data_IF_828801366725
#
_entry.id   IF_828801366725
#
_cell.length_a   1.000
_cell.length_b   1.000
_cell.length_c   1.000
_cell.angle_alpha   90.00
_cell.angle_beta   90.00
_cell.angle_gamma   90.00
#
_symmetry.space_group_name_H-M   'P 1'
#
loop_
_entity.id
_entity.type
_entity.pdbx_description
1 polymer ?
#
# COMPACT_ATOMS: atom_id res chain seq x y z
N UNK A 1 -14.52 -15.28 4.42
CA UNK A 1 -13.54 -16.43 4.54
C UNK A 1 -12.90 -16.51 5.81
N UNK A 2 -13.10 -17.50 6.56
CA UNK A 2 -12.48 -18.18 7.59
C UNK A 2 -11.63 -18.75 7.53
N UNK A 3 -10.97 -19.87 7.11
CA UNK A 3 -10.36 -20.73 6.92
C UNK A 3 -9.30 -20.54 5.53
N UNK A 4 -7.85 -19.81 5.69
CA UNK A 4 -7.36 -19.98 4.62
C UNK A 4 -6.69 -20.63 4.04
N UNK A 5 -6.14 -22.08 4.52
CA UNK A 5 -5.40 -22.97 4.38
C UNK A 5 -6.48 -24.04 2.55
N UNK A 6 -5.06 -23.71 1.99
CA UNK A 6 -5.61 -24.18 0.26
C UNK A 6 -5.91 -23.04 -0.46
N UNK A 7 -6.33 -22.17 0.11
CA UNK A 7 -6.29 -20.77 -0.70
C UNK A 7 -5.36 -20.48 -1.49
N UNK A 8 -5.72 -19.63 -2.86
CA UNK A 8 -4.97 -19.42 -3.25
C UNK A 8 -4.85 -17.61 -3.29
N UNK A 9 -3.70 -17.05 -3.15
CA UNK A 9 -3.68 -15.53 -2.48
C UNK A 9 -2.50 -14.43 -3.20
N UNK A 10 -2.68 -13.97 -4.13
CA UNK A 10 -2.03 -12.82 -4.95
C UNK A 10 -1.54 -12.16 -4.39
N UNK A 11 -0.21 -11.32 -4.01
CA UNK A 11 0.20 -10.72 -3.39
C UNK A 11 1.57 -9.60 -4.27
N UNK A 12 0.94 -8.47 -4.87
CA UNK A 12 1.78 -7.21 -5.60
C UNK A 12 2.55 -6.31 -4.67
N UNK A 13 3.85 -6.64 -5.36
CA UNK A 13 4.89 -5.74 -4.66
C UNK A 13 5.30 -6.49 -3.29
N UNK A 14 5.42 -7.54 -3.04
CA UNK A 14 5.89 -8.96 -2.62
C UNK A 14 7.55 -8.88 -2.28
N UNK A 15 8.08 -8.19 -3.16
CA UNK A 15 9.36 -8.05 -2.59
C UNK A 15 10.46 -7.33 -1.22
N UNK A 16 9.47 -6.57 -0.51
CA UNK A 16 9.72 -5.70 0.56
C UNK A 16 8.74 -6.08 1.13
N UNK A 17 8.92 -4.73 2.30
CA UNK A 17 8.06 -4.52 3.61
C UNK A 17 6.72 -4.72 3.82
N UNK A 18 5.46 -4.50 3.72
CA UNK A 18 4.09 -4.82 3.85
C UNK A 18 3.61 -6.31 2.75
N UNK A 19 4.40 -6.20 1.48
CA UNK A 19 3.96 -6.98 0.76
C UNK A 19 4.63 -8.48 0.75
N UNK A 20 5.48 -8.22 1.30
CA UNK A 20 6.65 -9.52 2.02
C UNK A 20 5.89 -9.83 3.40
N UNK A 21 5.93 -9.40 4.17
CA UNK A 21 5.11 -9.60 5.15
C UNK A 21 3.84 -10.26 4.84
N UNK A 22 2.75 -9.51 4.44
CA UNK A 22 1.60 -10.34 4.03
C UNK A 22 1.84 -12.02 3.15
N UNK A 23 2.90 -11.82 2.36
CA UNK A 23 2.67 -13.07 1.32
C UNK A 23 3.49 -14.07 2.58
N UNK A 24 4.64 -13.93 3.79
CA UNK A 24 4.46 -14.75 4.43
C UNK A 24 3.74 -14.82 5.32
N UNK A 25 3.10 -14.18 6.16
CA UNK A 25 2.12 -14.47 6.87
C UNK A 25 0.83 -14.98 6.44
N UNK A 26 0.08 -15.13 4.98
CA UNK A 26 -0.40 -16.06 4.37
C UNK A 26 -0.32 -17.30 4.04
N UNK A 27 0.94 -17.38 4.14
CA UNK A 27 1.79 -18.48 3.67
C UNK A 27 1.86 -19.60 4.93
N UNK A 28 2.06 -19.20 6.25
CA UNK A 28 1.77 -19.76 7.44
C UNK A 28 0.37 -19.82 8.09
N UNK A 29 -1.12 -19.40 7.45
CA UNK A 29 -1.77 -19.78 7.35
C UNK A 29 -2.34 -20.68 5.95
N UNK A 30 -0.98 -21.70 5.63
CA UNK A 30 -2.00 -22.41 4.51
C UNK A 30 -2.07 -22.13 3.37
N UNK A 31 -1.99 -20.56 2.67
CA UNK A 31 -2.37 -20.61 1.76
C UNK A 31 -1.28 -20.72 0.78
N UNK A 32 -1.44 -20.77 -0.49
CA UNK A 32 -1.17 -20.93 -2.15
C UNK A 32 -0.65 -19.96 -2.28
N UNK A 33 0.94 -19.19 -3.03
CA UNK A 33 1.31 -17.62 -3.38
C UNK A 33 1.10 -18.15 -4.47
N UNK A 34 0.60 -16.75 -5.21
CA UNK A 34 1.35 -15.97 -6.79
C UNK A 34 1.77 -14.51 -5.95
N UNK A 35 2.96 -14.16 -5.88
CA UNK A 35 4.10 -13.02 -5.84
C UNK A 35 4.63 -12.37 -6.68
N UNK A 36 4.41 -11.41 -6.85
CA UNK A 36 4.87 -10.68 -7.80
C UNK A 36 5.58 -9.29 -7.15
N UNK A 37 6.75 -8.50 -7.97
CA UNK A 37 7.80 -7.63 -7.84
C UNK A 37 8.33 -6.89 -8.98
N UNK A 38 8.39 -5.62 -9.10
CA UNK A 38 9.49 -5.19 -10.29
C UNK A 38 10.73 -5.50 -9.86
N UNK A 39 11.03 -6.03 -8.58
CA UNK A 39 12.85 -6.40 -8.27
C UNK A 39 12.98 -8.01 -8.09
N UNK A 40 13.50 -8.13 -9.34
CA UNK A 40 13.30 -9.59 -9.35
C UNK A 40 14.25 -10.16 -8.17
N UNK A 41 15.53 -9.10 -7.86
CA UNK A 41 16.04 -10.28 -6.65
C UNK A 41 15.48 -10.07 -5.18
N UNK A 42 15.20 -9.17 -5.05
CA UNK A 42 13.49 -8.88 -3.39
C UNK A 42 12.97 -9.57 -4.09
N UNK A 43 12.22 -9.97 -4.76
CA UNK A 43 10.98 -11.16 -5.27
C UNK A 43 11.66 -12.57 -5.11
N UNK A 44 12.80 -12.65 -5.39
CA UNK A 44 13.58 -13.98 -5.45
C UNK A 44 13.83 -14.25 -3.88
N UNK A 45 14.51 -13.23 -3.12
CA UNK A 45 14.13 -13.67 -1.75
C UNK A 45 13.35 -14.00 -1.19
N UNK A 46 12.09 -13.69 -1.39
CA UNK A 46 10.76 -13.90 -0.62
C UNK A 46 9.62 -14.95 -1.34
N UNK A 47 10.48 -15.13 -2.63
CA UNK A 47 10.22 -16.94 -3.24
C UNK A 47 10.50 -18.18 -2.17
N UNK A 48 12.15 -17.85 -2.01
CA UNK A 48 12.94 -18.81 -1.03
C UNK A 48 12.45 -18.91 0.22
N UNK A 49 12.20 -17.91 0.82
CA UNK A 49 11.82 -17.57 1.93
C UNK A 49 9.86 -18.49 2.21
N UNK A 50 9.20 -18.28 0.94
CA UNK A 50 7.97 -19.16 0.86
C UNK A 50 7.94 -20.10 1.13
N UNK A 51 8.86 -20.65 0.14
CA UNK A 51 9.32 -22.09 -0.14
C UNK A 51 9.91 -23.17 1.47
N UNK A 52 10.86 -22.28 2.18
CA UNK A 52 11.15 -22.76 3.01
C UNK A 52 10.03 -22.91 4.01
N UNK A 53 8.79 -22.57 3.79
CA UNK A 53 7.46 -23.37 4.24
C UNK A 53 6.85 -23.90 3.84
N UNK A 54 7.52 -24.35 3.18
CA UNK A 54 6.62 -25.70 2.27
C UNK A 54 5.23 -25.14 1.72
N UNK A 55 5.13 -24.35 0.78
CA UNK A 55 4.20 -23.82 0.54
C UNK A 55 5.35 -23.72 -0.92
N UNK A 56 3.84 -24.12 -2.24
CA UNK A 56 3.42 -23.44 -3.38
C UNK A 56 3.69 -22.40 -3.80
N UNK A 57 4.82 -21.64 -4.27
CA UNK A 57 4.60 -20.15 -4.58
C UNK A 57 4.94 -20.07 -6.14
N UNK A 58 4.36 -19.24 -7.10
CA UNK A 58 4.71 -18.38 -8.33
C UNK A 58 4.80 -17.35 -8.45
N UNK A 59 6.22 -16.74 -8.99
CA UNK A 59 7.23 -15.92 -8.57
C UNK A 59 7.02 -15.21 -10.11
N UNK A 60 6.64 -13.71 -10.23
CA UNK A 60 6.09 -13.45 -11.35
C UNK A 60 6.95 -11.98 -10.99
N UNK A 61 8.01 -11.02 -12.02
CA UNK A 61 8.68 -9.67 -12.37
C UNK A 61 7.37 -9.21 -12.52
N UNK A 62 6.83 -8.65 -12.38
CA UNK A 62 5.76 -7.23 -13.14
C UNK A 62 5.71 -6.12 -12.87
N UNK A 63 6.01 -5.66 -13.29
CA UNK A 63 5.67 -3.63 -13.42
C UNK A 63 3.93 -3.59 -13.34
N UNK A 64 3.19 -3.61 -12.32
CA UNK A 64 1.93 -3.23 -12.08
C UNK A 64 1.02 -2.32 -12.84
N UNK A 65 2.00 -1.42 -13.42
CA UNK A 65 1.59 -0.35 -14.08
C UNK A 65 1.24 -0.24 -16.13
N UNK A 66 1.70 -1.97 -16.05
CA UNK A 66 1.42 -2.02 -17.41
C UNK A 66 0.51 -3.18 -17.18
N UNK A 67 -0.87 -2.55 -17.95
CA UNK A 67 -2.07 -3.45 -17.94
C UNK A 67 -2.00 -4.60 -18.62
N UNK A 68 -1.40 -4.88 -19.97
CA UNK A 68 -1.40 -6.60 -20.80
C UNK A 68 -0.47 -7.24 -20.05
N UNK A 69 0.28 -6.80 -19.24
CA UNK A 69 0.96 -7.96 -18.72
C UNK A 69 0.44 -8.16 -17.40
N UNK A 70 -0.50 -7.22 -17.13
CA UNK A 70 -1.03 -7.85 -15.63
C UNK A 70 -2.39 -8.96 -16.00
N UNK A 71 -2.94 -9.02 -17.43
CA UNK A 71 -4.46 -10.06 -17.89
C UNK A 71 -3.40 -10.65 -18.05
N UNK A 72 -2.19 -11.16 -18.34
CA UNK A 72 -1.18 -12.13 -19.00
C UNK A 72 -1.13 -13.01 -17.25
N UNK A 73 -0.45 -12.01 -15.92
CA UNK A 73 -0.07 -12.67 -15.12
C UNK A 73 -1.49 -13.28 -14.40
N UNK A 74 -2.72 -12.34 -14.56
CA UNK A 74 -3.79 -13.03 -13.52
C UNK A 74 -4.55 -14.67 -14.22
N UNK A 75 -4.05 -14.76 -15.79
CA UNK A 75 -4.27 -15.81 -16.63
C UNK A 75 -3.23 -17.09 -15.77
N UNK A 76 -2.09 -16.64 -16.05
CA UNK A 76 -0.99 -17.91 -15.56
C UNK A 76 -1.11 -18.16 -14.01
N UNK A 77 -1.54 -17.23 -13.44
CA UNK A 77 -1.76 -17.78 -11.45
C UNK A 77 -3.17 -18.62 -12.12
N UNK A 78 -4.37 -18.35 -12.49
CA UNK A 78 -5.50 -19.01 -12.54
C UNK A 78 -5.21 -20.52 -13.33
N UNK A 79 -4.15 -20.42 -14.75
CA UNK A 79 -3.55 -22.01 -14.74
C UNK A 79 -2.88 -22.40 -14.30
N UNK A 80 -1.92 -21.88 -12.88
CA UNK A 80 -1.54 -22.60 -11.86
C UNK A 80 -1.45 -23.27 -11.33
N UNK A 81 -2.94 -22.55 -10.75
CA UNK A 81 -3.14 -23.03 -9.29
C UNK A 81 -5.05 -23.44 -9.71
N UNK A 82 -5.67 -23.26 -10.97
CA UNK A 82 -6.86 -23.33 -11.21
C UNK A 82 -7.79 -22.74 -9.87
N UNK A 83 -8.04 -21.67 -9.74
CA UNK A 83 -8.49 -20.76 -8.98
C UNK A 83 -7.50 -19.70 -8.06
N UNK A 84 -8.31 -18.71 -7.80
CA UNK A 84 -7.97 -17.34 -7.06
C UNK A 84 -9.17 -16.97 -5.96
N UNK A 85 -8.32 -16.91 -4.60
CA UNK A 85 -9.41 -16.64 -3.61
C UNK A 85 -9.43 -15.01 -3.13
N UNK A 86 -7.94 -14.41 -3.02
CA UNK A 86 -7.59 -13.33 -2.41
C UNK A 86 -6.23 -12.77 -3.40
N UNK A 87 -6.47 -11.44 -3.81
CA UNK A 87 -5.81 -10.73 -4.18
C UNK A 87 -5.52 -9.42 -3.21
N UNK A 88 -4.02 -9.54 -2.66
CA UNK A 88 -3.41 -8.09 -2.54
C UNK A 88 -3.01 -6.91 -3.31
N UNK A 89 -3.50 -5.93 -3.53
CA UNK A 89 -2.73 -5.32 -4.28
C UNK A 89 -2.51 -4.03 -3.49
N UNK A 90 -1.32 -4.58 -3.35
CA UNK A 90 -0.35 -3.90 -2.22
C UNK A 90 0.76 -2.84 -2.89
N UNK A 91 1.43 -3.30 -4.11
CA UNK A 91 2.55 -2.68 -4.86
C UNK A 91 2.30 -0.78 -4.66
N UNK A 92 3.31 -0.14 -4.73
CA UNK A 92 2.67 0.91 -4.47
C UNK A 92 4.37 1.88 -4.18
N UNK A 93 4.58 3.13 -4.23
CA UNK A 93 6.18 4.20 -4.39
C UNK A 93 5.39 5.36 -3.87
N UNK A 94 6.63 6.04 -3.67
CA UNK A 94 5.95 7.35 -3.13
C UNK A 94 6.73 8.73 -3.82
N UNK A 95 6.14 9.63 -3.81
CA UNK A 95 6.87 10.90 -4.38
C UNK A 95 6.68 12.09 -2.97
N UNK A 96 8.02 12.49 -2.81
CA UNK A 96 7.61 13.45 -2.13
C UNK A 96 8.52 14.91 -2.65
N UNK A 97 7.20 15.90 -2.83
CA UNK A 97 7.42 16.85 -3.86
C UNK A 97 6.10 17.88 -3.37
N UNK A 98 6.05 19.28 -3.28
CA UNK A 98 5.25 20.28 -3.54
C UNK A 98 4.14 20.10 -4.73
N UNK A 99 3.20 19.94 -4.58
CA UNK A 99 2.00 20.28 -5.92
C UNK A 99 2.76 21.51 -6.78
N UNK A 100 3.12 22.28 -6.37
CA UNK A 100 3.80 23.32 -7.44
C UNK A 100 5.20 23.11 -7.87
N UNK A 101 5.60 22.47 -7.64
CA UNK A 101 7.21 21.82 -8.17
C UNK A 101 7.16 20.11 -8.99
N UNK A 102 6.11 19.88 -8.31
CA UNK A 102 6.39 18.15 -8.81
C UNK A 102 5.99 18.28 -10.33
N UNK A 103 6.79 17.30 -10.81
CA UNK A 103 6.69 17.04 -12.43
C UNK A 103 5.28 16.59 -12.60
N UNK A 104 4.92 16.60 -14.02
CA UNK A 104 3.63 15.94 -14.71
C UNK A 104 4.13 14.46 -14.82
N UNK A 105 5.24 14.30 -15.10
CA UNK A 105 6.03 12.99 -15.28
C UNK A 105 5.74 11.92 -13.81
N UNK A 106 6.70 12.72 -12.89
CA UNK A 106 6.48 12.17 -11.33
C UNK A 106 4.78 11.78 -10.63
N UNK A 107 4.08 12.67 -11.46
CA UNK A 107 2.56 12.64 -10.83
C UNK A 107 1.67 11.65 -11.84
N UNK A 108 1.90 11.28 -13.24
CA UNK A 108 1.71 10.14 -13.63
C UNK A 108 1.84 9.21 -13.55
N UNK A 109 3.78 8.75 -12.77
CA UNK A 109 4.45 7.50 -12.22
C UNK A 109 3.77 7.11 -11.14
N UNK A 110 2.97 8.13 -10.72
CA UNK A 110 2.95 7.42 -8.98
C UNK A 110 1.66 7.12 -9.54
N UNK A 111 0.41 7.71 -9.81
CA UNK A 111 -0.88 7.57 -10.23
C UNK A 111 -1.11 6.12 -10.86
N UNK A 112 -0.22 5.80 -12.06
CA UNK A 112 -0.07 4.57 -12.70
C UNK A 112 0.76 3.59 -12.05
N UNK A 113 1.48 3.43 -11.18
CA UNK A 113 1.45 2.44 -9.86
C UNK A 113 0.39 2.18 -8.71
N UNK A 114 0.29 3.17 -7.90
CA UNK A 114 -0.55 3.49 -6.81
C UNK A 114 -1.85 3.21 -7.30
N UNK A 115 -2.36 3.62 -8.05
CA UNK A 115 -4.10 4.10 -8.85
C UNK A 115 -4.32 2.80 -9.74
N UNK A 116 -3.96 2.97 -10.91
CA UNK A 116 -4.08 2.21 -12.00
C UNK A 116 -3.59 0.76 -12.27
N UNK A 117 -1.97 0.65 -11.10
CA UNK A 117 -1.42 -0.72 -10.78
C UNK A 117 -3.08 -1.44 -9.84
N UNK A 118 -3.19 -0.76 -8.77
CA UNK A 118 -4.34 -1.38 -8.35
C UNK A 118 -5.75 -2.06 -9.11
N UNK A 119 -6.22 -0.63 -10.01
CA UNK A 119 -6.93 -1.00 -10.43
C UNK A 119 -7.25 -2.23 -11.62
N UNK A 120 -5.89 -2.59 -12.15
CA UNK A 120 -5.69 -3.59 -13.43
C UNK A 120 -5.83 -4.82 -12.16
N UNK A 121 -5.07 -4.90 -11.33
CA UNK A 121 -4.92 -5.97 -10.07
C UNK A 121 -6.39 -6.60 -9.64
N UNK A 122 -7.61 -5.27 -9.47
CA UNK A 122 -8.79 -5.74 -9.12
C UNK A 122 -9.10 -6.26 -10.25
N UNK A 123 -9.12 -5.53 -11.10
CA UNK A 123 -10.31 -6.00 -12.34
C UNK A 123 -9.99 -7.37 -13.05
N UNK A 124 -8.27 -7.50 -13.31
CA UNK A 124 -7.80 -9.01 -13.96
C UNK A 124 -8.30 -10.20 -13.26
N UNK A 125 -8.61 -9.91 -11.74
CA UNK A 125 -8.50 -11.07 -11.05
C UNK A 125 -10.15 -11.06 -10.82
N UNK A 126 -10.80 -10.20 -10.80
CA UNK A 126 -12.05 -10.22 -10.58
C UNK A 126 -13.16 -11.17 -11.08
N UNK A 127 -13.10 -11.82 -12.53
CA UNK A 127 -13.84 -12.89 -12.63
C UNK A 127 -13.07 -14.54 -12.02
N UNK A 128 -11.95 -14.25 -12.01
CA UNK A 128 -11.45 -15.72 -10.91
C UNK A 128 -11.99 -15.81 -10.40
N UNK A 129 -11.65 -14.29 -8.89
CA UNK A 129 -12.22 -14.50 -7.81
C UNK A 129 -14.09 -14.74 -7.68
N UNK A 130 -15.16 -14.13 -8.33
CA UNK A 130 -16.13 -15.04 -8.87
C UNK A 130 -16.77 -16.50 -9.23
N UNK A 131 -15.85 -16.94 -9.74
CA UNK A 131 -15.78 -18.24 -10.28
C UNK A 131 -15.38 -19.37 -9.21
N UNK A 132 -14.62 -18.89 -8.30
CA UNK A 132 -14.00 -19.49 -7.30
C UNK A 132 -15.43 -19.47 -5.98
N UNK A 133 -16.14 -19.03 -6.23
CA UNK A 133 -17.34 -18.74 -5.31
C UNK A 133 -17.27 -17.92 -4.08
N UNK A 134 -15.78 -17.90 -3.41
CA UNK A 134 -15.57 -17.16 -2.30
C UNK A 134 -13.89 -16.42 -2.33
N UNK A 135 -14.45 -15.06 -3.01
CA UNK A 135 -13.32 -13.83 -3.24
C UNK A 135 -13.16 -13.04 -2.14
N UNK A 136 -11.86 -12.50 -2.37
CA UNK A 136 -11.65 -11.51 -1.39
C UNK A 136 -10.59 -10.74 -1.77
N UNK A 137 -10.61 -9.19 -1.88
CA UNK A 137 -9.57 -8.41 -2.99
C UNK A 137 -9.26 -7.44 -1.51
N UNK A 138 -7.91 -7.10 -1.35
CA UNK A 138 -7.51 -6.12 -0.53
C UNK A 138 -6.61 -4.89 -1.00
N UNK A 139 -7.18 -3.99 -1.06
CA UNK A 139 -6.03 -2.68 -1.43
C UNK A 139 -5.76 -1.40 -0.17
N UNK A 140 -4.42 -1.64 -0.89
CA UNK A 140 -3.65 -1.40 0.20
C UNK A 140 -3.55 -0.07 -0.34
N UNK A 141 -4.35 1.18 0.75
CA UNK A 141 -4.36 2.68 1.06
C UNK A 141 -3.50 2.86 1.90
N UNK A 142 -3.43 3.94 2.77
CA UNK A 142 -2.90 4.43 3.26
C UNK A 142 -3.60 5.49 4.60
N UNK A 143 -3.00 6.10 5.95
CA UNK A 143 -3.45 6.91 6.58
C UNK A 143 -3.84 8.27 5.83
N UNK A 144 -2.69 8.48 4.87
CA UNK A 144 -3.05 9.57 3.53
C UNK A 144 -3.61 9.31 2.38
N UNK A 145 -5.00 8.27 2.81
CA UNK A 145 -6.21 8.20 1.86
C UNK A 145 -7.03 8.77 2.82
N UNK A 146 -6.66 9.40 4.04
CA UNK A 146 -8.12 9.93 4.79
C UNK A 146 -7.68 11.63 4.98
N UNK A 147 -6.36 12.05 4.96
CA UNK A 147 -5.53 13.45 5.08
C UNK A 147 -4.67 13.18 3.70
N UNK A 148 -4.61 14.46 3.90
CA UNK A 148 -3.63 15.33 2.37
C UNK A 148 -2.27 16.26 3.54
N UNK A 149 -1.36 15.64 3.86
CA UNK A 149 -0.55 17.00 4.46
C UNK A 149 0.29 17.20 2.98
N UNK A 150 0.79 18.28 3.43
CA UNK A 150 2.11 19.04 2.39
C UNK A 150 3.08 17.67 1.78
N UNK A 151 3.90 18.39 0.84
CA UNK A 151 4.69 17.63 0.31
C UNK A 151 4.71 16.44 -0.20
N UNK A 152 3.88 15.69 -0.35
CA UNK A 152 3.10 14.18 -0.73
C UNK A 152 1.83 14.25 -1.45
N UNK A 153 1.21 15.34 -1.90
CA UNK A 153 -0.10 15.85 -2.56
C UNK A 153 -0.19 14.58 -3.64
N UNK A 154 0.66 13.77 -4.48
CA UNK A 154 0.34 13.24 -5.73
C UNK A 154 -0.03 11.69 -4.91
N UNK A 155 0.80 11.26 -4.08
CA UNK A 155 0.66 10.09 -3.21
C UNK A 155 -0.73 10.25 -2.61
N UNK A 156 -0.93 11.34 -1.65
CA UNK A 156 -2.61 11.13 -1.03
C UNK A 156 -3.48 11.22 -2.14
N UNK A 157 -3.41 11.96 -3.21
CA UNK A 157 -4.62 11.76 -4.26
C UNK A 157 -4.69 10.20 -4.59
N UNK A 158 -3.35 9.50 -4.80
CA UNK A 158 -3.69 8.28 -5.26
C UNK A 158 -4.26 7.16 -3.89
N UNK A 159 -3.86 7.67 -2.58
CA UNK A 159 -4.55 6.65 -2.02
C UNK A 159 -5.82 6.70 -1.74
N UNK A 160 -6.41 8.21 -2.02
CA UNK A 160 -7.63 8.85 -1.99
C UNK A 160 -8.46 7.96 -3.27
N UNK A 161 -8.03 7.99 -4.01
CA UNK A 161 -8.75 7.03 -5.02
C UNK A 161 -8.73 5.85 -4.92
N UNK A 162 -7.75 5.33 -4.41
CA UNK A 162 -7.84 3.56 -3.92
C UNK A 162 -9.03 3.19 -3.08
N UNK A 163 -8.75 4.63 -1.87
CA UNK A 163 -10.28 4.05 -0.75
C UNK A 163 -11.26 4.16 -1.61
N UNK A 164 -11.88 5.55 -2.85
CA UNK A 164 -13.22 5.60 -3.74
C UNK A 164 -13.69 4.28 -3.96
N UNK A 165 -12.24 3.81 -4.51
CA UNK A 165 -12.58 2.52 -5.62
C UNK A 165 -12.94 1.13 -4.31
N UNK A 166 -12.39 1.48 -3.71
CA UNK A 166 -12.50 0.11 -2.68
C UNK A 166 -13.86 0.05 -2.32
N UNK A 167 -13.81 1.42 -1.51
CA UNK A 167 -15.42 1.55 -1.29
C UNK A 167 -16.83 1.41 -2.19
N UNK A 168 -16.57 1.68 -2.92
CA UNK A 168 -17.47 1.75 -4.72
C UNK A 168 -17.80 -0.05 -4.85
N UNK A 169 -16.39 -0.58 -4.96
CA UNK A 169 -16.25 -1.81 -5.79
C UNK A 169 -17.24 -2.63 -4.48
N UNK A 170 -16.56 -2.87 -3.06
CA UNK A 170 -17.34 -3.21 -1.84
C UNK A 170 -18.88 -3.33 -2.09
N UNK A 171 -19.51 -2.08 -2.34
CA UNK A 171 -20.91 -2.14 -2.38
C UNK A 171 -21.53 -2.87 -3.69
N UNK A 172 -20.74 -2.29 -4.68
CA UNK A 172 -21.50 -3.02 -6.00
C UNK A 172 -21.16 -4.46 -5.67
N UNK A 173 -20.37 -5.13 -5.48
CA UNK A 173 -19.92 -6.62 -5.05
C UNK A 173 -21.12 -7.23 -4.05
N UNK A 174 -21.27 -6.68 -2.83
CA UNK A 174 -22.09 -6.63 -1.94
C UNK A 174 -23.88 -7.02 -2.06
N UNK A 175 -24.02 -6.10 -3.06
CA UNK A 175 -25.47 -5.94 -4.00
C UNK A 175 -25.69 -6.79 -5.23
N UNK A 176 -24.61 -7.25 -5.71
CA UNK A 176 -24.75 -8.74 -6.45
C UNK A 176 -24.37 -10.04 -5.91
N UNK A 177 -24.04 -9.72 -4.62
CA UNK A 177 -23.92 -10.97 -3.68
C UNK A 177 -23.11 -12.33 -4.26
N UNK A 178 -22.13 -11.98 -5.42
CA UNK A 178 -21.05 -12.74 -6.09
C UNK A 178 -20.22 -13.54 -5.24
N UNK A 179 -20.47 -13.43 -3.51
CA UNK A 179 -19.45 -14.43 -2.82
C UNK A 179 -18.18 -13.46 -2.59
N UNK A 180 -17.62 -12.33 -3.59
CA UNK A 180 -16.49 -11.44 -3.66
C UNK A 180 -16.98 -10.53 -2.85
N UNK A 181 -15.28 -10.11 -1.80
CA UNK A 181 -15.40 -8.97 -1.12
C UNK A 181 -14.33 -8.13 -1.08
N UNK A 182 -14.53 -7.26 -0.69
CA UNK A 182 -13.17 -5.97 -0.69
C UNK A 182 -12.91 -5.34 0.81
N UNK A 183 -11.88 -5.15 1.27
CA UNK A 183 -11.48 -4.36 2.37
C UNK A 183 -10.13 -3.24 1.79
N UNK A 184 -10.11 -2.02 2.17
CA UNK A 184 -9.45 -1.24 2.34
C UNK A 184 -8.93 -1.11 3.84
N UNK A 185 -7.60 -1.24 2.94
CA UNK A 185 -6.63 -1.11 3.90
C UNK A 185 -5.93 0.06 4.21
N UNK A 186 -5.60 0.90 5.33
CA UNK A 186 -5.27 2.31 5.95
C UNK A 186 -3.86 2.16 7.23
N UNK A 187 -2.77 1.70 6.57
CA UNK A 187 -1.50 1.77 7.20
C UNK A 187 -1.55 3.21 7.86
N UNK A 188 -1.12 3.39 9.08
CA UNK A 188 -0.20 4.83 9.54
C UNK A 188 1.17 4.66 9.15
N UNK A 189 2.15 5.05 9.89
CA UNK A 189 3.64 5.34 9.48
C UNK A 189 4.27 3.97 9.77
N UNK A 190 4.73 2.79 8.97
CA UNK A 190 5.62 1.73 9.24
C UNK A 190 6.44 1.81 8.55
N UNK A 191 7.87 1.29 9.08
CA UNK A 191 8.91 1.29 8.89
C UNK A 191 9.36 -0.04 7.54
N UNK A 192 9.17 0.97 6.65
CA UNK A 192 9.46 0.34 5.19
C UNK A 192 10.26 0.99 4.15
N UNK A 193 11.04 0.69 3.22
CA UNK A 193 11.94 1.04 2.49
C UNK A 193 11.34 2.03 1.22
N UNK A 194 10.07 2.84 1.58
CA UNK A 194 9.03 3.11 0.72
C UNK A 194 9.91 4.47 0.05
N UNK A 195 9.92 5.22 1.21
CA UNK A 195 10.93 6.51 1.27
C UNK A 195 12.45 6.29 0.75
N UNK A 196 13.04 5.49 0.96
CA UNK A 196 14.09 4.90 0.08
C UNK A 196 13.95 4.86 -1.51
N UNK A 197 12.81 3.97 -2.01
CA UNK A 197 12.91 3.45 -2.93
C UNK A 197 12.20 4.43 -3.59
N UNK A 198 11.44 5.58 -3.16
CA UNK A 198 10.45 6.50 -3.68
C UNK A 198 11.49 8.02 -4.34
N UNK A 199 11.05 8.53 -4.95
CA UNK A 199 11.23 10.06 -5.32
C UNK A 199 10.94 10.86 -4.45
N UNK A 200 12.25 12.07 -4.69
CA UNK A 200 12.38 12.84 -3.10
C UNK A 200 12.67 14.49 -4.48
N UNK A 201 12.04 15.34 -4.24
CA UNK A 201 12.29 16.45 -4.88
C UNK A 201 13.40 16.79 -3.64
N UNK A 202 14.91 17.25 -4.17
CA UNK A 202 16.17 17.92 -3.85
C UNK A 202 16.10 18.93 -2.71
N UNK A 203 14.85 19.88 -3.07
CA UNK A 203 14.39 21.28 -2.03
C UNK A 203 13.73 21.00 -0.95
N UNK A 204 13.23 19.61 -1.02
CA UNK A 204 12.46 19.15 0.69
C UNK A 204 13.60 18.74 1.97
N UNK A 205 15.04 18.71 0.79
CA UNK A 205 16.07 18.17 1.60
C UNK A 205 16.44 19.23 3.09
N UNK A 206 16.70 20.50 2.18
CA UNK A 206 16.58 21.58 3.06
C UNK A 206 15.69 21.91 4.40
N UNK A 207 14.03 21.57 4.07
CA UNK A 207 13.00 22.40 4.54
C UNK A 207 12.53 20.96 5.94
N UNK A 208 13.21 19.54 5.38
CA UNK A 208 13.62 18.45 6.44
C UNK A 208 14.33 18.79 7.36
N UNK A 209 15.72 19.03 7.03
CA UNK A 209 17.43 18.96 7.84
C UNK A 209 17.65 17.81 7.72
N UNK A 210 17.83 17.06 6.41
CA UNK A 210 18.15 16.21 5.86
C UNK A 210 19.59 16.18 4.79
N UNK A 211 20.81 15.45 5.18
CA UNK A 211 21.45 15.99 4.30
C UNK A 211 21.65 15.47 2.67
N UNK A 212 20.58 14.58 3.04
CA UNK A 212 20.40 13.65 1.94
C UNK A 212 19.08 12.46 1.93
N UNK A 213 19.07 11.66 0.65
CA UNK A 213 17.83 10.76 1.04
C UNK A 213 17.65 9.92 2.29
N UNK A 214 18.91 9.45 2.27
CA UNK A 214 19.22 8.31 3.27
C UNK A 214 19.18 8.84 4.41
N UNK A 215 19.37 10.05 5.16
CA UNK A 215 18.96 10.60 6.51
C UNK A 215 17.39 10.83 6.17
N UNK A 216 16.95 11.44 5.28
CA UNK A 216 15.10 11.63 4.82
C UNK A 216 15.08 10.32 5.53
N UNK A 217 15.15 8.99 4.69
CA UNK A 217 14.29 8.12 5.31
C UNK A 217 14.94 7.09 6.42
N UNK A 218 16.08 7.73 7.51
CA UNK A 218 16.39 7.13 8.65
C UNK A 218 15.30 8.02 9.69
N UNK A 219 15.53 9.43 9.57
CA UNK A 219 14.48 9.68 9.77
C UNK A 219 13.07 9.59 10.06
N UNK A 220 12.32 9.18 8.99
CA UNK A 220 11.15 8.31 8.74
C UNK A 220 11.09 7.60 9.41
N UNK A 221 12.09 6.74 9.68
CA UNK A 221 12.38 5.04 9.86
C UNK A 221 11.85 5.23 11.81
N UNK A 222 12.48 6.12 12.16
CA UNK A 222 12.74 6.90 13.50
C UNK A 222 11.57 7.24 13.92
N UNK A 223 10.47 7.60 13.01
CA UNK A 223 9.18 8.27 13.29
C UNK A 223 7.74 6.96 13.07
N UNK A 224 8.30 6.16 12.56
CA UNK A 224 7.25 5.11 12.20
C UNK A 224 7.21 3.97 13.36
N UNK A 225 5.83 3.84 14.13
CA UNK A 225 5.59 3.11 14.62
C UNK A 225 5.21 1.82 15.04
N UNK A 226 4.74 1.15 13.31
CA UNK A 226 4.13 0.60 13.43
C UNK A 226 5.05 -0.32 12.58
N UNK A 227 5.15 -1.79 12.74
CA UNK A 227 5.76 -2.75 11.40
C UNK A 227 4.98 -3.57 10.69
N UNK A 228 5.91 -4.05 9.12
CA UNK A 228 5.21 -4.38 8.06
C UNK A 228 4.37 -5.59 8.45
N UNK A 229 4.95 -6.52 9.42
CA UNK A 229 4.33 -7.74 10.33
C UNK A 229 3.14 -7.64 10.66
N UNK A 230 2.63 -6.15 11.32
CA UNK A 230 1.64 -6.03 12.17
C UNK A 230 0.64 -5.49 11.07
N UNK A 231 0.91 -4.55 9.92
CA UNK A 231 -0.01 -4.59 8.75
C UNK A 231 -0.45 -6.10 8.24
N UNK A 232 0.33 -7.61 8.29
CA UNK A 232 0.22 -8.36 7.74
C UNK A 232 -1.09 -9.44 8.36
N UNK A 233 -0.77 -9.17 9.67
CA UNK A 233 -1.51 -9.60 10.77
C UNK A 233 -2.61 -8.80 10.50
N UNK A 234 -2.49 -7.20 9.93
CA UNK A 234 -4.07 -6.96 10.31
C UNK A 234 -4.96 -7.03 8.55
N UNK A 235 -4.32 -7.56 7.70
CA UNK A 235 -4.86 -7.90 6.65
C UNK A 235 -5.52 -9.40 6.67
N UNK A 236 -4.65 -10.33 7.10
CA UNK A 236 -5.24 -11.82 7.46
C UNK A 236 -6.49 -11.53 8.08
N UNK A 237 -6.44 -11.10 9.54
CA UNK A 237 -7.79 -10.39 10.35
C UNK A 237 -8.53 -10.22 9.90
N UNK A 238 -8.79 -8.58 9.01
CA UNK A 238 -9.41 -8.07 8.17
C UNK A 238 -10.23 -8.85 6.86
N UNK A 239 -9.19 -9.99 6.25
CA UNK A 239 -9.97 -10.97 5.53
C UNK A 239 -10.44 -12.06 6.38
N UNK A 240 -10.35 -12.72 7.31
CA UNK A 240 -11.38 -13.72 8.55
C UNK A 240 -12.03 -13.18 8.68
N UNK A 241 -12.51 -11.77 8.74
CA UNK A 241 -13.58 -11.19 9.61
C UNK A 241 -14.24 -10.65 8.54
N UNK A 242 -14.14 -10.39 7.26
CA UNK A 242 -14.72 -9.85 6.32
C UNK A 242 -14.76 -8.35 6.91
N UNK A 243 -13.90 -7.83 6.72
CA UNK A 243 -13.75 -6.15 7.07
C UNK A 243 -13.81 -5.46 5.74
N UNK A 244 -14.89 -4.22 5.71
CA UNK A 244 -15.06 -3.45 4.80
C UNK A 244 -13.89 -2.50 4.91
N UNK A 245 -13.27 -2.00 6.02
CA UNK A 245 -11.87 -1.20 6.36
C UNK A 245 -11.15 -1.59 7.19
N UNK A 246 -9.85 -1.41 7.08
CA UNK A 246 -8.85 -1.97 8.64
C UNK A 246 -8.17 -0.71 8.81
N UNK A 247 -7.76 -0.10 9.90
CA UNK A 247 -6.60 0.70 10.38
C UNK A 247 -5.79 0.14 10.93
N UNK A 248 -4.62 0.31 10.54
CA UNK A 248 -3.39 0.11 11.37
C UNK A 248 -2.31 0.77 11.78
N UNK A 249 -2.22 1.01 13.36
CA UNK A 249 -1.29 1.86 14.04
C UNK A 249 -2.20 2.96 14.79
N UNK A 250 -1.88 3.50 15.77
CA UNK A 250 -2.61 4.50 16.46
C UNK A 250 -2.91 6.13 15.42
N UNK A 251 -1.86 5.94 14.83
CA UNK A 251 -2.06 7.17 14.02
C UNK A 251 -2.78 7.41 13.14
N UNK A 252 -2.93 6.37 12.15
CA UNK A 252 -4.32 5.74 11.22
C UNK A 252 -5.62 6.18 12.20
N UNK A 253 -5.83 5.62 13.16
CA UNK A 253 -6.86 6.17 14.16
C UNK A 253 -7.40 7.42 14.36
N UNK A 254 -6.26 8.08 14.83
CA UNK A 254 -5.96 9.67 15.21
C UNK A 254 -6.20 10.48 13.97
N UNK A 255 -6.03 9.99 12.93
CA UNK A 255 -6.19 10.31 11.44
C UNK A 255 -7.45 10.58 11.19
N UNK A 256 -7.94 9.37 11.24
CA UNK A 256 -9.82 9.31 10.72
C UNK A 256 -10.83 9.82 11.69
N UNK A 257 -10.36 9.38 13.26
CA UNK A 257 -11.06 10.57 13.92
C UNK A 257 -11.30 12.17 13.71
N UNK A 258 -9.73 12.35 13.83
CA UNK A 258 -10.15 13.89 13.65
C UNK A 258 -10.07 14.49 12.39
N UNK A 259 -10.62 13.63 11.15
CA UNK A 259 -10.74 14.00 9.75
C UNK A 259 -12.10 13.94 9.65
N UNK A 260 -12.99 12.92 10.61
CA UNK A 260 -13.96 12.72 10.14
C UNK A 260 -15.24 13.86 11.26
N UNK A 261 -14.44 14.20 12.60
CA UNK A 261 -14.88 14.71 13.62
C UNK A 261 -14.90 16.72 14.01
N UNK A 262 -13.64 16.99 13.19
CA UNK A 262 -12.91 17.66 13.19
C UNK A 262 -12.51 18.55 11.91
N UNK A 263 -12.61 18.46 10.82
CA UNK A 263 -11.70 18.08 9.44
C UNK A 263 -10.99 19.56 9.24
N UNK A 264 -11.92 20.77 9.73
CA UNK A 264 -11.20 22.00 9.29
C UNK A 264 -10.41 22.35 10.50
N UNK A 265 -10.40 22.23 11.85
CA UNK A 265 -10.00 22.15 13.07
C UNK A 265 -8.72 21.70 12.37
N UNK A 266 -8.81 20.34 12.21
CA UNK A 266 -7.68 19.09 12.04
C UNK A 266 -6.41 20.16 11.08
N UNK A 267 -6.69 20.53 10.34
CA UNK A 267 -6.38 21.49 8.89
C UNK A 267 -5.61 22.42 9.40
N UNK A 268 -6.02 23.16 9.98
CA UNK A 268 -5.68 24.47 10.61
C UNK A 268 -4.40 24.19 11.78
N UNK A 269 -4.77 23.11 12.54
CA UNK A 269 -3.57 22.91 13.69
C UNK A 269 -2.38 22.27 13.05
N UNK A 270 -2.85 20.90 11.92
CA UNK A 270 -1.90 20.93 11.07
C UNK A 270 -0.93 21.74 10.52
N UNK A 271 -1.50 23.25 10.15
CA UNK A 271 -0.48 23.78 9.48
C UNK A 271 0.01 24.95 9.93
N UNK A 272 -0.79 25.04 11.05
CA UNK A 272 -0.20 25.63 12.40
C UNK A 272 1.30 25.37 13.02
N UNK A 273 1.31 23.54 12.77
CA UNK A 273 2.44 23.12 13.25
C UNK A 273 3.64 23.13 12.07
N UNK A 274 3.47 22.84 10.68
CA UNK A 274 4.08 22.83 9.88
C UNK A 274 4.96 24.01 9.82
N UNK A 275 3.90 25.78 9.93
CA UNK A 275 4.65 27.14 9.73
C UNK A 275 5.63 27.15 11.10
N UNK A 276 5.71 26.40 12.21
CA UNK A 276 6.82 26.76 13.74
C UNK A 276 7.95 26.22 13.09
N UNK A 277 7.70 24.36 12.84
CA UNK A 277 8.41 23.95 12.41
C UNK A 277 9.49 24.27 11.34
N UNK A 278 8.86 25.27 10.32
CA UNK A 278 10.11 26.13 9.18
C UNK A 278 10.54 26.96 10.12
N UNK A 279 9.61 27.91 10.74
CA UNK A 279 10.20 29.17 11.45
C UNK A 279 11.05 28.73 12.81
N UNK A 280 11.33 27.45 12.94
CA UNK A 280 12.28 27.44 14.14
C UNK A 280 13.32 26.77 13.36
N UNK A 281 13.31 26.04 12.63
CA UNK A 281 14.80 25.58 11.42
C UNK A 281 15.05 26.60 10.23
N UNK A 282 14.78 27.64 10.44
CA UNK A 282 15.01 28.97 9.79
C UNK A 282 16.06 29.83 10.32
N UNK A 283 15.65 30.12 11.90
CA UNK A 283 16.52 30.40 13.16
C UNK A 283 17.48 29.55 13.44
N UNK A 284 17.40 28.36 13.75
CA UNK A 284 18.89 27.45 13.58
C UNK A 284 19.85 27.79 12.81
N UNK A 285 19.19 27.60 11.19
CA UNK A 285 20.11 27.57 10.25
C UNK A 285 20.69 29.32 10.21
N UNK A 286 20.00 30.40 10.61
CA UNK A 286 21.04 31.71 10.94
C UNK A 286 21.72 31.67 12.23
N UNK A 287 21.59 31.16 13.18
CA UNK A 287 22.65 30.84 13.97
C UNK A 287 23.65 30.56 13.65
N UNK A 288 23.87 29.98 12.69
CA UNK A 288 25.18 28.70 12.14
C UNK A 288 25.55 29.09 11.49
N UNK A 289 25.66 30.35 10.95
CA UNK A 289 26.11 30.94 9.47
C UNK A 289 26.47 32.46 10.37
#
# INVERSE_FOLDING_TARGET
MKNLKQKVAVVTGAGSGIGRATALALADEGCLLAISDISESNLEETRLAIEALDVKVLATVLDVADRDAFDEYASDVAATFGKVNIVINNAGVIVRSSLQNISMEDFHWIMNINFWGMVYGSMAFLPYLKESGEGHICNVSSMFGMMAPANVGAYAAGKFAVRAFSETLRTELDVEECGVSVTSIHPGMIKTTILRDGRLDPSLLEEIGAADKEEAHAQYIQRAFNTPERVADSIVKGIKKNKMRVLVGFDAYVVDWATRLTPVLFRRLATKILKIDKAKRQKTAAAST
#
